data_IF_985042594560
#
_entry.id   IF_985042594560
#
_cell.length_a   1.000
_cell.length_b   1.000
_cell.length_c   1.000
_cell.angle_alpha   90.00
_cell.angle_beta   90.00
_cell.angle_gamma   90.00
#
_symmetry.space_group_name_H-M   'P 1'
#
loop_
_entity.id
_entity.type
_entity.pdbx_description
1 polymer ?
#
# COMPACT_ATOMS: atom_id res chain seq x y z
N UNK A 1 -5.80 -1.21 -4.54
CA UNK A 1 -6.80 -1.54 -3.57
C UNK A 1 -6.82 -0.77 -2.11
N UNK A 2 -7.85 -1.21 -1.22
CA UNK A 2 -8.20 -0.81 0.11
C UNK A 2 -7.34 -0.92 0.94
N UNK A 3 -6.84 -0.27 1.81
CA UNK A 3 -5.65 -0.50 2.80
C UNK A 3 -6.23 -1.16 3.44
N UNK A 4 -7.60 -1.53 4.11
CA UNK A 4 -8.03 -2.83 4.72
C UNK A 4 -7.79 -4.23 4.09
N UNK A 5 -8.04 -4.14 2.70
CA UNK A 5 -7.39 -5.66 2.17
C UNK A 5 -5.58 -5.97 2.25
N UNK A 6 -5.11 -4.69 2.22
CA UNK A 6 -3.80 -4.85 2.37
C UNK A 6 -3.29 -5.16 3.69
N UNK A 7 -4.22 -4.67 5.01
CA UNK A 7 -3.67 -5.39 5.92
C UNK A 7 -4.05 -6.82 6.11
N UNK A 8 -5.14 -6.98 5.98
CA UNK A 8 -5.45 -8.35 5.84
C UNK A 8 -5.19 -9.63 5.28
N UNK A 9 -4.36 -9.06 4.18
CA UNK A 9 -3.61 -10.12 3.50
C UNK A 9 -2.05 -10.01 4.19
N UNK A 10 -1.63 -9.34 4.88
CA UNK A 10 -0.81 -9.08 5.74
C UNK A 10 -0.62 -9.68 6.71
N UNK A 11 -1.64 -9.46 7.56
CA UNK A 11 -1.89 -10.39 9.01
C UNK A 11 -1.72 -11.97 8.58
N UNK A 12 -2.57 -12.32 7.36
CA UNK A 12 -2.77 -13.51 7.05
C UNK A 12 -1.06 -14.13 6.42
N UNK A 13 -0.87 -13.84 5.56
CA UNK A 13 0.65 -14.33 5.54
C UNK A 13 1.72 -14.31 6.46
N UNK A 14 1.53 -12.94 7.10
CA UNK A 14 2.46 -13.12 8.55
C UNK A 14 2.01 -14.64 9.69
N UNK A 15 0.37 -14.98 9.78
CA UNK A 15 0.47 -16.06 10.53
C UNK A 15 0.86 -17.17 9.80
N UNK A 16 0.91 -17.12 8.79
CA UNK A 16 1.11 -18.18 7.69
C UNK A 16 2.99 -18.74 7.91
N UNK A 17 3.64 -17.34 7.70
CA UNK A 17 5.08 -17.64 7.43
C UNK A 17 5.87 -17.37 8.87
N UNK A 18 5.19 -16.92 10.00
CA UNK A 18 5.72 -16.98 11.70
C UNK A 18 4.61 -18.06 12.38
N UNK A 19 4.15 -19.10 11.76
CA UNK A 19 3.55 -20.07 12.61
C UNK A 19 2.61 -19.65 13.84
N UNK A 20 1.64 -18.82 13.63
CA UNK A 20 0.52 -18.05 14.24
C UNK A 20 1.82 -16.87 15.40
N UNK A 21 2.45 -16.51 15.18
CA UNK A 21 3.30 -15.73 16.19
C UNK A 21 2.48 -14.10 15.54
N UNK A 22 1.57 -13.85 16.50
CA UNK A 22 0.93 -12.56 16.43
C UNK A 22 1.58 -11.07 16.70
N UNK A 23 2.58 -11.32 17.13
CA UNK A 23 3.53 -10.24 17.48
C UNK A 23 4.12 -9.90 15.92
N UNK A 24 4.58 -10.94 15.05
CA UNK A 24 5.13 -11.10 14.25
C UNK A 24 4.03 -10.65 12.88
N UNK A 25 2.88 -11.43 12.86
CA UNK A 25 1.78 -10.94 12.16
C UNK A 25 1.66 -9.36 12.30
N UNK A 26 1.34 -8.88 13.10
CA UNK A 26 0.76 -7.19 13.20
C UNK A 26 1.96 -6.20 12.82
N UNK A 27 3.35 -6.98 13.37
CA UNK A 27 4.18 -6.28 11.81
C UNK A 27 3.93 -6.11 11.37
N UNK A 28 3.94 -7.12 10.18
CA UNK A 28 3.70 -7.42 8.49
C UNK A 28 2.81 -6.55 8.48
N UNK A 29 1.69 -6.81 9.34
CA UNK A 29 0.27 -5.80 8.93
C UNK A 29 0.54 -4.32 9.12
N UNK A 30 1.53 -3.76 9.72
CA UNK A 30 1.96 -2.22 10.32
C UNK A 30 2.57 -2.03 9.08
N UNK A 31 3.58 -2.84 8.92
CA UNK A 31 4.20 -2.64 7.48
C UNK A 31 3.16 -2.34 6.38
N UNK A 32 2.29 -3.69 5.89
CA UNK A 32 0.76 -2.82 4.66
C UNK A 32 0.68 -1.88 4.91
N UNK A 33 0.89 -1.14 6.35
CA UNK A 33 0.05 0.32 6.45
C UNK A 33 0.63 1.65 5.97
N UNK A 34 2.09 1.30 6.34
CA UNK A 34 2.51 2.21 6.25
C UNK A 34 3.16 3.21 5.04
N UNK A 35 3.15 2.43 3.35
CA UNK A 35 2.67 2.96 2.30
C UNK A 35 1.92 3.89 1.91
N UNK A 36 0.92 4.08 2.77
CA UNK A 36 -0.69 4.34 2.69
C UNK A 36 -0.68 5.77 3.88
N UNK A 37 0.44 5.40 5.05
CA UNK A 37 0.28 6.44 6.11
C UNK A 37 0.65 7.57 6.28
N UNK A 38 0.75 7.86 4.91
CA UNK A 38 1.61 9.29 4.68
C UNK A 38 0.62 10.94 5.15
N UNK A 39 1.09 12.36 4.81
CA UNK A 39 0.53 12.86 4.66
C UNK A 39 1.13 14.19 4.44
N UNK A 40 1.77 14.24 3.16
CA UNK A 40 3.21 14.49 2.66
C UNK A 40 2.46 16.40 1.65
N UNK A 41 1.49 16.38 1.98
CA UNK A 41 0.67 17.77 1.04
C UNK A 41 0.80 18.68 2.21
N UNK A 42 1.36 17.98 3.33
CA UNK A 42 2.03 19.51 4.30
C UNK A 42 3.35 20.36 3.50
N UNK A 43 4.21 19.31 3.12
CA UNK A 43 5.34 19.77 3.00
C UNK A 43 5.33 20.21 1.22
N UNK A 44 4.63 19.93 0.19
CA UNK A 44 4.26 20.32 -1.00
C UNK A 44 2.88 20.85 -1.36
N UNK A 45 2.45 21.68 -2.55
CA UNK A 45 1.41 22.21 -3.19
C UNK A 45 0.79 21.18 -3.82
N UNK A 46 -0.73 20.57 -3.10
CA UNK A 46 -1.82 20.24 -3.79
C UNK A 46 -1.87 19.40 -5.48
N UNK A 47 -1.85 20.44 -5.90
CA UNK A 47 -1.76 20.76 -7.63
C UNK A 47 -0.20 20.09 -8.08
N UNK A 48 0.86 20.19 -7.64
CA UNK A 48 2.11 19.46 -8.03
C UNK A 48 2.14 17.96 -7.41
N UNK A 49 1.43 17.56 -6.00
CA UNK A 49 1.01 15.89 -5.74
C UNK A 49 0.25 15.59 -6.73
N UNK A 50 -0.96 16.48 -6.64
CA UNK A 50 -2.05 15.56 -7.72
C UNK A 50 -1.40 15.45 -8.98
N UNK A 51 -0.38 16.23 -9.74
CA UNK A 51 0.49 16.35 -11.16
C UNK A 51 1.43 14.88 -11.23
N UNK A 52 2.10 14.76 -9.68
CA UNK A 52 3.18 13.93 -9.96
C UNK A 52 3.07 12.85 -9.25
N UNK A 53 1.80 12.71 -8.33
CA UNK A 53 1.43 11.42 -7.62
C UNK A 53 3.01 11.04 -6.59
N UNK A 54 3.01 12.11 -6.02
CA UNK A 54 4.25 11.73 -5.44
C UNK A 54 4.36 10.99 -4.30
N UNK A 55 3.32 10.70 -3.33
CA UNK A 55 3.12 9.51 -3.13
C UNK A 55 3.13 8.23 -2.96
N UNK A 56 2.56 7.26 -4.58
CA UNK A 56 2.84 6.25 -4.99
C UNK A 56 4.40 6.50 -5.15
N UNK A 57 4.73 7.36 -5.83
CA UNK A 57 6.44 7.19 -6.50
C UNK A 57 7.46 6.87 -4.82
N UNK A 58 7.26 7.81 -3.98
CA UNK A 58 8.13 7.95 -2.89
C UNK A 58 7.89 6.93 -2.08
N UNK A 59 6.82 6.11 -1.71
CA UNK A 59 6.37 5.18 -0.71
C UNK A 59 5.99 3.38 -1.44
N UNK A 60 5.37 3.63 -2.61
CA UNK A 60 5.47 2.38 -3.74
C UNK A 60 6.49 2.11 -4.49
N UNK A 61 7.62 1.97 -3.86
CA UNK A 61 9.12 1.56 -5.03
C UNK A 61 9.93 0.91 -4.29
N UNK A 62 10.63 0.11 -5.19
CA UNK A 62 11.68 -1.51 -4.30
C UNK A 62 12.81 -0.41 -3.69
N UNK A 63 13.07 0.63 -3.70
CA UNK A 63 13.83 1.15 -2.82
C UNK A 63 13.62 1.45 -1.37
N UNK A 64 12.26 2.14 -1.28
CA UNK A 64 11.51 2.09 -0.25
C UNK A 64 11.30 1.07 0.51
N UNK A 65 10.81 0.09 0.00
CA UNK A 65 10.75 -1.28 0.36
C UNK A 65 12.13 -2.16 0.97
N UNK A 66 12.90 -1.93 0.35
CA UNK A 66 14.33 -2.43 0.98
C UNK A 66 15.14 -1.24 2.03
N UNK A 67 14.67 -0.27 2.00
CA UNK A 67 14.87 0.51 2.85
C UNK A 67 14.15 -0.02 4.24
N UNK A 68 13.17 0.06 4.75
CA UNK A 68 11.90 -0.73 5.28
C UNK A 68 12.41 -1.72 6.45
N UNK A 69 13.53 -2.76 5.26
CA UNK A 69 13.47 -4.14 5.30
C UNK A 69 14.88 -4.45 5.61
N UNK A 70 15.60 -3.56 5.49
CA UNK A 70 16.82 -2.65 6.06
C UNK A 70 16.47 -2.72 7.48
N UNK A 71 15.71 -1.74 7.79
CA UNK A 71 15.20 -1.20 9.11
C UNK A 71 14.97 -2.61 10.29
N UNK A 72 13.58 -3.25 9.15
CA UNK A 72 13.00 -4.54 9.96
C UNK A 72 12.55 -5.40 9.15
N UNK A 73 12.89 -6.66 9.29
CA UNK A 73 12.15 -7.60 8.27
C UNK A 73 10.98 -7.57 7.78
N UNK A 74 10.24 -7.90 9.16
CA UNK A 74 8.70 -8.14 8.89
C UNK A 74 7.93 -6.34 8.44
N UNK A 75 8.17 -5.57 8.74
CA UNK A 75 8.03 -4.26 8.19
C UNK A 75 8.21 -4.11 6.30
N UNK A 76 9.16 -4.59 6.44
CA UNK A 76 9.91 -4.25 4.99
C UNK A 76 8.92 -5.71 4.17
N UNK A 77 8.60 -6.47 4.76
CA UNK A 77 7.54 -7.92 4.44
C UNK A 77 6.02 -7.52 3.74
N UNK A 78 6.00 -6.61 5.42
CA UNK A 78 4.88 -6.02 4.95
C UNK A 78 4.26 -4.52 3.63
N UNK A 79 5.03 -4.02 3.58
CA UNK A 79 5.73 -2.95 2.51
C UNK A 79 6.04 -3.85 1.60
N UNK A 80 6.79 -5.07 0.95
CA UNK A 80 6.57 -5.81 0.02
C UNK A 80 5.22 -6.22 -0.68
N UNK A 81 4.48 -6.37 0.08
CA UNK A 81 3.05 -7.12 0.44
C UNK A 81 2.06 -6.39 -0.37
N UNK A 82 2.33 -5.14 0.13
CA UNK A 82 1.24 -3.27 -0.36
C UNK A 82 1.50 -3.14 -1.70
N UNK A 83 3.30 -3.22 -1.98
CA UNK A 83 2.68 -3.09 -3.28
C UNK A 83 3.14 -4.05 -3.97
N UNK A 84 3.03 -4.97 -4.22
CA UNK A 84 2.76 -6.66 -4.64
C UNK A 84 1.01 -6.91 -4.83
N UNK A 85 0.07 -6.38 -4.08
CA UNK A 85 -1.40 -5.75 -4.51
C UNK A 85 -1.38 -5.13 -5.11
N UNK A 86 -0.94 -3.56 -4.93
CA UNK A 86 -0.94 -2.51 -5.59
C UNK A 86 -0.67 -2.75 -7.34
N UNK A 87 0.52 -3.66 -7.35
CA UNK A 87 1.16 -4.24 -8.80
C UNK A 87 0.02 -5.19 -9.77
N UNK A 88 -1.40 -5.35 -8.78
CA UNK A 88 -2.33 -6.05 -9.04
C UNK A 88 -3.45 -5.56 -9.88
N UNK A 89 -3.11 -4.18 -9.64
CA UNK A 89 -3.94 -2.79 -9.63
C UNK A 89 -4.33 -2.02 -11.42
N UNK A 90 -5.63 -2.04 -11.74
CA UNK A 90 -5.25 -1.38 -13.10
C UNK A 90 -5.29 0.08 -13.51
N UNK A 91 -4.78 0.24 -14.39
CA UNK A 91 -4.70 1.87 -15.30
C UNK A 91 -5.34 2.85 -14.08
N UNK A 92 -6.39 2.20 -14.14
CA UNK A 92 -7.27 3.34 -13.21
C UNK A 92 -6.99 3.63 -12.08
N UNK A 93 -6.18 2.95 -11.40
CA UNK A 93 -5.77 3.03 -9.56
C UNK A 93 -4.01 3.34 -10.20
N UNK A 94 -3.60 3.72 -11.31
CA UNK A 94 -2.34 4.64 -11.67
C UNK A 94 -1.31 3.43 -11.42
N UNK A 95 -1.98 2.22 -10.98
CA UNK A 95 -0.02 1.38 -10.82
C UNK A 95 1.01 1.74 -9.77
N UNK A 96 1.94 1.34 -9.89
CA UNK A 96 3.09 1.53 -9.35
C UNK A 96 4.49 1.66 -9.96
N UNK A 97 5.05 3.16 -9.27
CA UNK A 97 6.77 3.60 -9.80
C UNK A 97 7.41 2.35 -9.00
N UNK A 98 7.89 0.91 -9.89
CA UNK A 98 8.89 0.69 -8.99
C UNK A 98 9.87 0.71 -8.74
N UNK A 99 10.62 1.86 -9.66
CA UNK A 99 11.86 1.97 -9.68
C UNK A 99 12.25 3.24 -9.67
N UNK A 100 11.28 4.06 -9.17
CA UNK A 100 11.36 5.39 -8.96
C UNK A 100 12.83 5.61 -8.10
N UNK A 101 13.78 6.80 -7.78
CA UNK A 101 13.53 8.23 -9.08
C UNK A 101 14.25 7.74 -10.41
N UNK A 102 14.75 6.41 -10.60
CA UNK A 102 15.59 6.23 -11.56
C UNK A 102 14.84 6.13 -13.11
N UNK A 103 12.91 5.92 -12.65
CA UNK A 103 12.22 6.13 -13.79
C UNK A 103 12.27 7.30 -14.51
N UNK A 104 12.27 8.80 -13.88
CA UNK A 104 11.93 10.03 -14.06
C UNK A 104 13.14 9.90 -14.57
N UNK A 105 14.34 9.99 -14.56
CA UNK A 105 15.49 10.32 -15.00
C UNK A 105 15.49 10.42 -16.91
N UNK A 106 15.18 9.26 -17.23
CA UNK A 106 14.77 8.98 -19.02
C UNK A 106 14.06 9.76 -19.06
N UNK A 107 14.35 10.49 -20.40
CA UNK A 107 13.75 11.51 -20.95
C UNK A 107 13.03 11.30 -22.18
N UNK A 108 13.47 10.32 -22.96
CA UNK A 108 12.93 10.03 -24.00
C UNK A 108 12.77 8.32 -24.39
N UNK A 109 12.11 7.80 -25.55
CA UNK A 109 11.95 6.71 -25.45
C UNK A 109 12.30 5.99 -26.89
N UNK A 110 12.80 4.49 -27.11
CA UNK A 110 13.13 4.29 -28.22
C UNK A 110 12.06 3.85 -28.94
N UNK A 111 10.81 3.62 -28.53
CA UNK A 111 9.37 3.45 -29.76
C UNK A 111 8.66 4.62 -29.31
N UNK A 112 8.18 5.18 -30.08
CA UNK A 112 7.20 6.17 -29.69
C UNK A 112 5.66 5.47 -29.99
N UNK A 113 4.36 6.12 -29.44
CA UNK A 113 3.21 5.61 -29.01
C UNK A 113 2.69 4.95 -30.22
N UNK A 114 3.55 5.20 -31.55
CA UNK A 114 2.72 5.12 -32.68
C UNK A 114 3.66 3.66 -33.41
N UNK A 115 4.43 3.48 -32.59
CA UNK A 115 5.50 1.98 -32.74
C UNK A 115 6.76 2.48 -33.39
N UNK A 116 6.68 3.68 -34.01
CA UNK A 116 8.35 4.58 -34.54
C UNK A 116 9.46 4.51 -33.15
N UNK A 117 10.61 3.85 -34.41
CA UNK A 117 11.47 4.47 -33.54
C UNK A 117 12.34 5.45 -33.56
N UNK A 118 12.43 6.07 -32.27
CA UNK A 118 13.17 7.78 -32.42
C UNK A 118 14.51 7.30 -32.25
N UNK A 119 15.21 7.95 -32.48
CA UNK A 119 16.78 8.12 -32.23
C UNK A 119 16.96 9.75 -31.97
N UNK A 120 17.20 9.36 -30.70
CA UNK A 120 17.72 10.62 -29.61
C UNK A 120 18.88 10.45 -28.79
N UNK A 121 19.67 11.41 -28.52
CA UNK A 121 20.92 11.19 -27.36
C UNK A 121 20.33 11.07 -26.20
N UNK A 122 20.57 10.11 -25.48
CA UNK A 122 20.45 10.09 -23.89
C UNK A 122 19.88 8.51 -23.38
N UNK A 123 19.59 8.71 -22.01
CA UNK A 123 19.04 7.49 -21.30
C UNK A 123 18.13 6.91 -22.26
N UNK A 124 17.47 6.04 -22.42
CA UNK A 124 16.10 5.87 -23.12
C UNK A 124 15.50 4.50 -22.34
N UNK A 125 13.84 4.52 -22.54
CA UNK A 125 12.94 3.47 -22.23
C UNK A 125 12.78 2.83 -23.46
N UNK A 126 12.47 1.48 -23.29
CA UNK A 126 11.71 0.49 -24.20
C UNK A 126 9.91 0.81 -24.33
N UNK A 127 8.96 1.39 -25.20
CA UNK A 127 8.21 1.53 -24.61
C UNK A 127 6.70 0.85 -25.97
N UNK A 128 5.79 0.02 -24.66
CA UNK A 128 4.65 0.03 -25.78
C UNK A 128 3.94 0.31 -24.23
N UNK A 129 2.79 1.64 -24.70
CA UNK A 129 1.89 2.22 -23.68
C UNK A 129 0.84 2.58 -24.43
N UNK A 130 -0.57 1.44 -24.11
CA UNK A 130 -1.63 2.33 -24.56
C UNK A 130 -2.52 2.76 -24.00
N UNK A 131 -2.10 4.31 -24.51
CA UNK A 131 -2.14 5.19 -24.03
C UNK A 131 -3.46 6.00 -24.16
N UNK A 132 -4.45 5.69 -25.24
CA UNK A 132 -5.16 4.91 -25.47
C UNK A 132 -6.77 4.48 -24.75
N UNK A 133 -6.10 3.16 -24.06
CA UNK A 133 -7.03 3.06 -22.49
C UNK A 133 -6.58 3.26 -21.15
N UNK A 134 -5.20 4.27 -20.64
CA UNK A 134 -5.35 4.78 -19.66
C UNK A 134 -5.89 6.74 -20.13
N UNK A 135 -5.90 6.90 -20.48
CA UNK A 135 -6.70 8.23 -21.10
C UNK A 135 -8.44 7.80 -21.09
N UNK A 136 -8.92 6.62 -22.01
CA UNK A 136 -10.46 6.27 -21.51
C UNK A 136 -10.59 5.90 -20.23
N UNK A 137 -9.77 4.91 -19.77
CA UNK A 137 -9.92 4.60 -18.19
C UNK A 137 -9.56 5.28 -16.82
N UNK A 138 -8.62 6.04 -16.84
CA UNK A 138 -8.38 7.15 -15.53
C UNK A 138 -9.42 7.97 -15.54
N UNK A 139 -9.60 8.02 -14.25
CA UNK A 139 -10.67 9.28 -13.75
C UNK A 139 -10.29 11.12 -14.64
N UNK A 140 -11.05 11.70 -14.58
CA UNK A 140 -10.59 13.16 -15.03
C UNK A 140 -9.28 14.09 -13.89
N UNK A 141 -9.75 13.49 -12.90
CA UNK A 141 -7.86 13.86 -12.30
C UNK A 141 -6.74 13.40 -12.27
N UNK A 142 -7.52 12.20 -12.85
CA UNK A 142 -6.06 10.41 -13.16
C UNK A 142 -4.95 10.90 -14.44
N UNK A 143 -5.31 11.71 -15.28
CA UNK A 143 -4.97 11.60 -16.72
C UNK A 143 -3.76 12.88 -16.70
N UNK A 144 -2.51 12.19 -17.06
CA UNK A 144 -1.07 12.56 -18.28
C UNK A 144 -1.33 13.81 -18.60
N UNK A 145 -0.59 15.07 -18.07
CA UNK A 145 -0.94 15.99 -19.01
C UNK A 145 0.13 16.25 -20.36
N UNK A 146 1.49 15.57 -20.57
CA UNK A 146 2.30 15.45 -21.33
C UNK A 146 2.80 13.93 -21.77
N UNK A 147 3.46 13.40 -23.07
CA UNK A 147 3.91 12.55 -23.20
C UNK A 147 4.99 12.06 -22.11
N UNK A 148 4.71 10.66 -21.50
CA UNK A 148 5.32 10.81 -20.37
C UNK A 148 6.18 9.10 -21.30
N UNK A 149 7.88 8.82 -20.14
CA UNK A 149 7.90 7.07 -20.47
C UNK A 149 6.69 6.25 -19.33
N UNK A 150 6.80 5.71 -19.89
CA UNK A 150 6.38 4.15 -19.06
C UNK A 150 7.01 4.31 -17.46
N UNK A 151 6.39 5.03 -16.70
CA UNK A 151 7.67 4.57 -15.58
C UNK A 151 6.24 3.53 -15.24
N UNK A 152 5.53 3.23 -15.09
CA UNK A 152 4.40 2.66 -14.27
C UNK A 152 4.19 1.18 -14.53
N UNK A 153 4.02 0.42 -13.54
CA UNK A 153 3.93 -1.17 -14.05
C UNK A 153 2.18 -1.23 -13.54
N UNK A 154 1.18 -1.77 -14.05
CA UNK A 154 0.10 -2.06 -13.94
C UNK A 154 -0.48 -3.90 -13.97
N UNK A 155 -1.29 -3.80 -12.68
CA UNK A 155 -2.20 -5.38 -12.79
C UNK A 155 -3.07 -6.00 -14.13
N UNK A 156 -3.06 -7.24 -13.99
CA UNK A 156 -4.23 -7.59 -15.25
C UNK A 156 -5.24 -7.42 -14.97
N UNK A 157 -5.85 -6.40 -13.54
CA UNK A 157 -7.02 -6.61 -13.26
C UNK A 157 -7.71 -5.31 -13.87
N UNK A 158 -8.61 -5.35 -15.05
CA UNK A 158 -9.43 -4.21 -15.34
C UNK A 158 -10.32 -3.68 -14.15
N UNK A 159 -10.92 -4.35 -13.27
CA UNK A 159 -12.01 -3.76 -12.35
C UNK A 159 -11.06 -4.46 -10.91
N UNK A 160 -10.50 -3.80 -9.98
CA UNK A 160 -9.92 -4.21 -8.80
C UNK A 160 -10.97 -4.47 -7.59
N UNK A 161 -12.20 -4.51 -8.00
CA UNK A 161 -13.64 -4.43 -6.72
C UNK A 161 -13.58 -5.94 -6.11
N UNK A 162 -13.82 -6.34 -7.49
CA UNK A 162 -14.18 -8.04 -7.07
C UNK A 162 -12.76 -8.38 -6.26
N UNK A 163 -11.78 -8.42 -7.49
CA UNK A 163 -10.35 -8.83 -6.44
C UNK A 163 -9.74 -8.49 -5.37
N UNK A 164 -9.99 -7.08 -4.94
CA UNK A 164 -10.07 -6.61 -3.64
C UNK A 164 -11.03 -7.19 -2.54
N UNK A 165 -12.42 -7.39 -2.81
CA UNK A 165 -13.08 -7.73 -2.37
C UNK A 165 -13.02 -9.46 -1.83
N UNK A 166 -12.72 -10.11 -2.84
CA UNK A 166 -11.50 -11.40 -2.78
C UNK A 166 -10.97 -11.65 -1.90
N UNK A 167 -9.91 -10.73 -2.27
CA UNK A 167 -8.36 -11.17 -0.52
C UNK A 167 -8.85 -10.74 0.15
N UNK A 168 -9.55 -9.78 0.20
CA UNK A 168 -9.93 -9.20 1.86
C UNK A 168 -10.58 -10.28 2.63
N UNK A 169 -11.82 -11.12 1.72
CA UNK A 169 -12.54 -11.58 2.47
C UNK A 169 -11.80 -13.28 2.40
N UNK A 170 -10.88 -13.63 1.68
CA UNK A 170 -10.20 -14.66 1.69
C UNK A 170 -9.46 -14.84 2.98
N UNK A 171 -8.28 -13.78 3.23
CA UNK A 171 -7.57 -13.14 4.03
C UNK A 171 -8.28 -12.91 5.14
N UNK A 172 -9.53 -12.84 5.76
CA UNK A 172 -10.25 -12.69 6.60
C UNK A 172 -10.46 -14.16 7.08
N UNK A 173 -11.55 -15.07 6.09
CA UNK A 173 -11.87 -16.07 6.43
C UNK A 173 -10.69 -16.97 6.97
N UNK A 174 -9.29 -16.82 5.95
CA UNK A 174 -8.33 -17.64 6.28
C UNK A 174 -7.97 -17.71 7.73
N UNK A 175 -7.77 -16.03 8.24
CA UNK A 175 -7.67 -15.96 9.83
C UNK A 175 -8.56 -16.56 10.83
N UNK A 176 -9.71 -16.39 10.55
CA UNK A 176 -10.94 -17.27 11.57
C UNK A 176 -10.62 -18.45 10.83
N UNK A 177 -10.43 -19.37 9.96
CA UNK A 177 -10.70 -20.80 10.12
C UNK A 177 -8.98 -21.26 10.61
N UNK A 178 -7.93 -20.39 10.60
CA UNK A 178 -6.69 -21.09 11.24
C UNK A 178 -6.87 -21.02 12.78
N UNK A 179 -7.46 -19.94 12.83
CA UNK A 179 -8.00 -19.82 14.37
C UNK A 179 -9.09 -20.35 14.97
N UNK A 180 -9.46 -21.22 14.34
CA UNK A 180 -11.09 -21.49 14.66
C UNK A 180 -10.91 -22.20 16.43
N UNK A 181 -9.99 -23.04 16.83
CA UNK A 181 -9.92 -23.74 17.92
C UNK A 181 -9.95 -22.82 19.34
N UNK A 182 -9.03 -21.66 18.88
CA UNK A 182 -8.56 -20.93 19.67
C UNK A 182 -8.93 -18.89 19.61
N UNK A 183 -10.50 -18.99 18.52
CA UNK A 183 -10.55 -17.40 18.16
C UNK A 183 -10.52 -16.52 18.86
N UNK A 184 -11.51 -16.49 19.66
CA UNK A 184 -11.45 -15.37 21.08
C UNK A 184 -10.30 -15.00 21.44
N UNK A 185 -9.39 -15.65 22.40
CA UNK A 185 -8.16 -15.48 22.69
C UNK A 185 -6.85 -14.82 21.76
N UNK A 186 -7.37 -15.86 19.89
CA UNK A 186 -6.56 -14.95 19.45
C UNK A 186 -7.11 -13.56 19.13
N UNK A 187 -8.24 -13.31 18.73
CA UNK A 187 -8.55 -11.93 18.83
C UNK A 187 -8.52 -10.52 20.39
N UNK A 188 -8.24 -11.17 20.91
CA UNK A 188 -7.72 -10.79 22.22
C UNK A 188 -6.57 -10.35 22.19
N UNK A 189 -5.69 -11.56 22.13
CA UNK A 189 -3.84 -11.66 21.94
C UNK A 189 -3.81 -10.46 20.39
N UNK A 190 -4.57 -10.18 20.06
CA UNK A 190 -4.42 -9.48 18.47
C UNK A 190 -4.59 -7.74 18.73
N UNK A 191 -5.48 -7.97 19.76
CA UNK A 191 -5.80 -6.54 19.92
C UNK A 191 -4.72 -5.59 20.90
N UNK A 192 -4.59 -6.41 22.26
CA UNK A 192 -3.35 -6.13 22.86
C UNK A 192 -2.72 -5.99 22.50
N UNK A 193 -2.17 -6.77 21.44
CA UNK A 193 -0.77 -6.36 20.24
C UNK A 193 -0.83 -5.45 19.75
N UNK A 194 -1.46 -5.56 19.01
CA UNK A 194 -1.84 -4.03 18.01
C UNK A 194 -1.81 -2.86 18.67
N UNK A 195 -2.57 -3.01 19.86
CA UNK A 195 -2.91 -1.24 20.23
C UNK A 195 -1.77 -1.09 21.94
N UNK A 196 -1.64 -2.06 22.55
CA UNK A 196 -1.32 -1.67 23.47
C UNK A 196 0.30 -2.23 23.55
N UNK A 197 0.68 -3.50 22.85
CA UNK A 197 2.27 -3.85 22.94
C UNK A 197 3.03 -2.96 22.44
N UNK A 198 2.44 -2.52 21.11
CA UNK A 198 3.12 -1.33 20.48
C UNK A 198 2.38 0.42 20.33
N UNK A 199 2.37 0.47 21.93
CA UNK A 199 1.90 1.97 21.86
C UNK A 199 2.50 2.99 21.51
N UNK A 200 3.77 3.44 21.63
CA UNK A 200 4.39 4.60 20.61
C UNK A 200 4.25 4.57 19.06
N UNK A 201 4.16 3.45 18.80
CA UNK A 201 3.66 3.59 17.43
C UNK A 201 2.41 4.08 16.88
N UNK A 202 1.62 3.53 17.66
CA UNK A 202 0.11 4.05 18.14
C UNK A 202 -0.10 5.55 18.45
N UNK A 203 0.74 6.19 19.27
CA UNK A 203 0.31 7.19 19.71
C UNK A 203 1.31 8.13 18.79
N UNK A 204 2.34 7.64 17.89
CA UNK A 204 3.13 8.06 17.18
C UNK A 204 2.59 8.25 15.95
N UNK A 205 1.81 7.17 14.98
CA UNK A 205 0.69 7.33 13.87
C UNK A 205 -0.47 8.28 14.23
N UNK A 206 -1.45 7.88 15.40
CA UNK A 206 -2.45 8.95 15.83
C UNK A 206 -1.86 10.61 15.86
N UNK A 207 -0.69 10.62 16.39
CA UNK A 207 -0.17 12.26 16.35
C UNK A 207 -0.29 12.58 14.95
N UNK A 208 0.86 11.75 13.94
CA UNK A 208 0.53 12.10 12.64
C UNK A 208 -0.29 12.33 12.17
N UNK A 209 -1.04 11.22 12.07
CA UNK A 209 -2.83 11.20 11.35
C UNK A 209 -3.66 12.84 11.85
N UNK A 210 -3.68 13.10 13.13
CA UNK A 210 -4.66 14.21 13.51
C UNK A 210 -3.81 15.34 12.76
N UNK A 211 -2.51 15.41 12.88
CA UNK A 211 -2.13 16.36 12.65
C UNK A 211 -1.91 16.94 11.33
N UNK A 212 -1.76 15.90 10.17
CA UNK A 212 -2.01 15.74 8.74
C UNK A 212 -3.48 15.82 8.48
N UNK A 213 -4.38 15.69 9.46
CA UNK A 213 -5.61 15.50 8.79
C UNK A 213 -6.50 16.95 9.06
N UNK A 214 -5.63 17.30 10.58
CA UNK A 214 -6.01 19.10 10.69
C UNK A 214 -5.87 19.91 9.82
N UNK A 215 -4.04 19.70 9.29
CA UNK A 215 -3.77 20.49 8.29
C UNK A 215 -4.54 20.78 6.72
N UNK A 216 -4.86 18.97 6.06
CA UNK A 216 -5.75 18.73 5.05
C UNK A 216 -6.98 19.65 4.91
N UNK A 217 -7.85 19.39 6.14
CA UNK A 217 -9.25 20.02 5.98
C UNK A 217 -9.38 21.50 6.65
N UNK A 218 -8.06 21.73 7.67
CA UNK A 218 -8.94 23.03 7.93
C UNK A 218 -7.89 23.90 7.52
N UNK A 219 -6.64 24.05 7.16
CA UNK A 219 -5.41 24.77 7.75
C UNK A 219 -4.81 24.96 6.12
N UNK A 220 -4.94 24.13 5.22
CA UNK A 220 -4.25 24.14 3.92
C UNK A 220 -4.69 25.28 2.61
N UNK A 221 -6.07 25.65 3.21
CA UNK A 221 -6.34 26.73 2.22
C UNK A 221 -6.41 28.26 2.93
N UNK A 222 -6.22 28.21 4.07
CA UNK A 222 -5.81 29.17 5.05
C UNK A 222 -4.61 30.06 5.00
N UNK A 223 -4.16 31.16 4.83
CA UNK A 223 -3.62 32.02 5.16
C UNK A 223 -2.57 32.17 6.79
N UNK A 224 -2.32 31.00 7.05
CA UNK A 224 -1.71 30.35 8.45
C UNK A 224 -0.49 30.95 8.53
N UNK A 225 -0.10 31.28 10.18
CA UNK A 225 1.31 31.83 10.33
C UNK A 225 2.58 30.41 10.09
N UNK A 226 3.52 31.05 10.30
CA UNK A 226 4.90 30.07 10.02
C UNK A 226 4.65 29.50 11.70
N UNK A 227 4.34 29.81 12.87
CA UNK A 227 4.16 29.58 13.62
C UNK A 227 2.97 28.08 14.33
N UNK A 228 1.68 28.52 13.25
CA UNK A 228 0.87 27.25 13.15
C UNK A 228 1.49 26.70 12.64
N UNK A 229 1.75 26.38 11.19
CA UNK A 229 2.89 25.65 10.09
C UNK A 229 3.56 24.77 10.66
N UNK A 230 4.81 25.71 11.97
CA UNK A 230 5.83 25.00 12.86
C UNK A 230 5.51 23.73 14.15
N UNK A 231 3.92 24.81 14.44
CA UNK A 231 3.64 23.41 15.49
C UNK A 231 2.74 21.71 14.68
N UNK A 232 2.31 22.20 13.65
CA UNK A 232 1.68 21.10 12.63
C UNK A 232 3.33 20.29 12.78
N UNK A 233 4.22 20.81 11.73
CA UNK A 233 5.40 20.03 11.23
C UNK A 233 6.03 19.31 12.33
N UNK A 234 6.46 20.38 13.89
CA UNK A 234 6.63 19.67 15.13
C UNK A 234 5.66 18.40 15.43
N UNK A 235 4.54 18.34 15.21
CA UNK A 235 3.46 17.65 16.40
C UNK A 235 3.84 16.28 15.19
N UNK A 236 4.03 16.44 14.04
CA UNK A 236 4.09 15.17 13.43
C UNK A 236 5.74 14.73 13.23
N UNK A 237 6.42 15.20 13.27
CA UNK A 237 8.30 15.33 13.63
C UNK A 237 8.19 14.47 14.71
N UNK A 238 7.51 14.69 16.46
CA UNK A 238 7.29 14.27 17.32
C UNK A 238 6.55 12.60 16.59
N UNK A 239 5.50 12.42 16.11
CA UNK A 239 4.99 11.14 15.79
C UNK A 239 5.69 10.44 15.62
N UNK A 240 6.75 10.63 14.30
CA UNK A 240 7.50 10.28 13.50
C UNK A 240 8.38 9.15 14.38
N UNK A 241 8.87 10.48 15.25
CA UNK A 241 9.87 9.73 15.93
C UNK A 241 9.57 9.00 17.02
N UNK A 242 8.16 9.03 17.49
CA UNK A 242 8.13 7.86 18.35
C UNK A 242 8.09 6.54 17.58
N UNK A 243 7.13 7.03 16.59
CA UNK A 243 7.24 5.36 15.19
C UNK A 243 8.91 5.06 15.20
N UNK A 244 9.80 5.78 15.02
CA UNK A 244 11.00 5.59 14.90
C UNK A 244 11.78 4.98 16.08
N UNK A 245 11.64 4.99 17.32
CA UNK A 245 12.13 5.10 18.69
C UNK A 245 11.36 3.28 18.84
N UNK A 246 10.56 3.26 18.91
CA UNK A 246 10.11 1.91 18.89
C UNK A 246 9.79 0.92 17.68
N UNK A 247 10.34 1.46 16.59
CA UNK A 247 10.63 0.68 15.46
C UNK A 247 11.84 0.06 15.77
N UNK A 248 13.10 0.97 16.05
CA UNK A 248 14.10 0.30 16.55
C UNK A 248 14.46 -1.09 17.47
N UNK A 249 13.33 -1.08 18.33
CA UNK A 249 13.05 -1.96 18.83
C UNK A 249 12.31 -2.93 19.00
N UNK A 250 11.90 -2.98 17.57
CA UNK A 250 11.10 -4.39 17.05
C UNK A 250 11.67 -5.42 16.85
N UNK A 251 11.03 -6.54 17.44
CA UNK A 251 11.33 -8.11 17.75
C UNK A 251 11.79 -8.55 15.79
N UNK A 252 13.02 -9.31 15.88
CA UNK A 252 13.68 -9.26 14.74
C UNK A 252 13.99 -11.55 14.32
N UNK A 253 13.98 -12.23 15.12
CA UNK A 253 13.50 -13.51 14.95
C UNK A 253 13.81 -14.12 13.34
N UNK A 254 14.39 -15.12 12.52
CA UNK A 254 14.36 -15.16 11.27
C UNK A 254 13.67 -16.38 11.14
N UNK A 255 12.56 -16.78 11.16
CA UNK A 255 12.30 -18.48 10.74
C UNK A 255 11.15 -18.56 10.56
N UNK A 256 11.45 -18.87 8.93
CA UNK A 256 10.26 -19.67 7.97
C UNK A 256 10.35 -20.90 7.43
N UNK A 257 9.28 -21.37 8.02
CA UNK A 257 8.51 -22.77 7.66
C UNK A 257 7.22 -22.59 6.91
N UNK A 258 6.93 -23.28 6.24
CA UNK A 258 5.13 -23.19 5.06
C UNK A 258 4.85 -25.04 5.62
N UNK A 259 3.94 -25.39 5.97
CA UNK A 259 3.24 -27.04 5.97
C UNK A 259 1.90 -26.85 5.16
N UNK A 260 2.11 -28.06 4.33
CA UNK A 260 1.38 -28.56 3.31
C UNK A 260 -0.45 -28.50 3.76
N UNK A 261 -0.56 -28.62 4.92
CA UNK A 261 -2.04 -28.34 5.06
C UNK A 261 -2.76 -26.77 5.73
N UNK A 262 -1.67 -25.55 5.30
CA UNK A 262 -1.85 -24.10 4.85
C UNK A 262 -2.36 -24.15 3.51
N UNK A 263 -2.06 -24.94 2.58
CA UNK A 263 -1.94 -25.02 1.45
C UNK A 263 -3.65 -25.14 1.10
N UNK A 264 -3.65 -26.05 1.53
CA UNK A 264 -5.19 -26.20 1.58
C UNK A 264 -6.23 -25.61 2.02
N UNK A 265 -5.77 -24.74 3.41
CA UNK A 265 -6.87 -23.90 4.10
C UNK A 265 -6.64 -22.66 3.12
N UNK A 266 -5.69 -22.68 2.68
CA UNK A 266 -5.41 -21.12 1.65
C UNK A 266 -6.83 -21.23 0.43
N UNK A 267 -6.27 -22.66 -0.12
CA UNK A 267 -7.33 -22.68 -0.99
C UNK A 267 -9.08 -22.65 -0.95
N UNK A 268 -9.68 -23.71 0.23
CA UNK A 268 -10.76 -23.26 0.71
C UNK A 268 -11.09 -21.51 1.03
N UNK A 269 -10.27 -21.15 1.68
CA UNK A 269 -10.50 -19.23 2.05
C UNK A 269 -10.85 -18.60 1.03
N UNK A 270 -9.95 -18.85 -0.56
CA UNK A 270 -9.82 -18.32 -1.37
C UNK A 270 -10.92 -19.07 -2.20
N UNK A 271 -11.40 -20.08 -2.57
CA UNK A 271 -13.27 -20.23 -2.98
C UNK A 271 -14.23 -19.52 -1.93
N UNK A 272 -14.33 -19.90 -0.65
CA UNK A 272 -15.32 -18.64 -0.10
C UNK A 272 -15.05 -17.57 -0.32
N UNK A 273 -14.06 -17.10 -0.16
CA UNK A 273 -13.71 -15.41 -0.15
C UNK A 273 -14.19 -14.96 -1.52
N UNK A 274 -14.08 -15.62 -2.35
CA UNK A 274 -14.47 -15.60 -4.00
C UNK A 274 -16.29 -15.14 -4.19
N UNK A 275 -16.79 -17.11 -3.74
CA UNK A 275 -18.43 -16.69 -3.23
C UNK A 275 -18.63 -15.40 -2.66
N UNK A 276 -17.94 -14.87 -1.12
CA UNK A 276 -18.92 -13.86 -0.20
C UNK A 276 -19.00 -12.68 -1.24
N UNK A 277 -17.45 -12.30 -1.97
CA UNK A 277 -16.76 -10.93 -2.82
C UNK A 277 -18.21 -11.13 -3.98
N UNK A 278 -18.23 -12.13 -4.57
CA UNK A 278 -19.40 -12.40 -5.69
C UNK A 278 -20.72 -11.71 -5.35
N UNK A 279 -21.24 -12.34 -4.37
CA UNK A 279 -22.61 -11.82 -3.55
C UNK A 279 -22.18 -10.27 -3.18
N UNK A 280 -21.44 -9.95 -2.67
CA UNK A 280 -20.95 -8.68 -1.93
C UNK A 280 -21.50 -7.77 -2.81
N UNK A 281 -20.74 -7.76 -3.86
CA UNK A 281 -20.13 -7.37 -5.20
C UNK A 281 -21.42 -7.03 -6.10
N UNK A 282 -21.94 -7.71 -6.40
CA UNK A 282 -23.45 -8.18 -7.26
C UNK A 282 -24.91 -7.13 -6.30
N UNK A 283 -24.71 -7.08 -4.79
CA UNK A 283 -25.68 -6.71 -3.93
C UNK A 283 -25.48 -5.40 -3.99
N UNK A 284 -24.28 -4.75 -3.89
CA UNK A 284 -23.95 -3.76 -3.63
C UNK A 284 -24.05 -2.67 -4.95
N UNK A 285 -23.28 -3.22 -5.81
CA UNK A 285 -22.51 -2.28 -6.88
C UNK A 285 -23.05 -2.92 -8.12
N UNK A 286 -24.54 -3.99 -7.95
CA UNK A 286 -25.54 -4.19 -8.81
C UNK A 286 -25.39 -4.83 -10.72
N UNK A 287 -23.34 -4.81 -10.71
CA UNK A 287 -22.91 -5.25 -11.92
C UNK A 287 -21.51 -5.78 -11.39
N UNK A 288 -21.01 -6.74 -12.24
CA UNK A 288 -20.01 -7.40 -12.10
C UNK A 288 -19.33 -7.61 -13.35
N UNK A 289 -18.26 -6.65 -13.46
CA UNK A 289 -17.10 -7.00 -13.96
C UNK A 289 -16.33 -7.66 -14.16
N UNK A 290 -16.08 -9.04 -14.60
CA UNK A 290 -14.53 -9.51 -14.86
C UNK A 290 -13.36 -9.07 -15.83
#
# INVERSE_FOLDING_TARGET
MNLNTHIALALAVGLILFHNDITLAVLVGIGAAIPDLDREYIFTKRRIFAKYQLHRALFHNVFFALAITFFNVYLGLGVFLHIGLDLLTSPTDRGVELFFPLGRIIKNFQLDYDGNIKKSSGIKWYLEDPNRIINKTTDPGLKEVVKMPWIRIYGPFKNSRLVDWMIFYSSFIFIQLYEINNLIIWWINFIETAFVKYFFIDIGIILFYIAGEIWRRRLQFRKVTRSIKGSIIGIMIIGLILILYQGYHLYNPVITIVNLKIVELILVSLLLGFLVSFFHVKIRFKEIVL
#
